data_IF_974848054611
#
_entry.id   IF_974848054611
#
_cell.length_a   1.000
_cell.length_b   1.000
_cell.length_c   1.000
_cell.angle_alpha   90.00
_cell.angle_beta   90.00
_cell.angle_gamma   90.00
#
_symmetry.space_group_name_H-M   'P 1'
#
loop_
_entity.id
_entity.type
_entity.pdbx_description
1 polymer ?
#
# COMPACT_ATOMS: atom_id res chain seq x y z
N UNK A 1 12.42 -24.88 59.23
CA UNK A 1 12.43 -23.37 58.75
C UNK A 1 13.06 -23.30 57.29
N UNK A 2 11.90 -23.05 56.67
CA UNK A 2 12.02 -23.22 54.74
C UNK A 2 12.22 -22.03 54.21
N UNK A 3 13.22 -22.75 53.39
CA UNK A 3 13.31 -21.39 51.96
C UNK A 3 13.99 -20.50 51.76
N UNK A 4 15.38 -20.63 50.84
CA UNK A 4 15.49 -19.46 49.69
C UNK A 4 16.01 -18.05 49.53
N UNK A 5 16.80 -17.79 48.95
CA UNK A 5 16.88 -16.43 48.64
C UNK A 5 18.29 -16.07 47.76
N UNK A 6 17.85 -17.02 46.61
CA UNK A 6 18.84 -16.76 45.01
C UNK A 6 18.21 -16.86 44.29
N UNK A 7 18.59 -15.47 43.92
CA UNK A 7 17.89 -14.51 42.33
C UNK A 7 17.88 -14.94 41.60
N UNK A 8 16.69 -15.64 40.58
CA UNK A 8 16.63 -16.48 39.44
C UNK A 8 15.49 -14.84 38.92
N UNK A 9 16.04 -14.44 38.12
CA UNK A 9 15.26 -14.83 36.49
C UNK A 9 16.03 -14.24 35.46
N UNK A 10 17.16 -14.41 34.73
CA UNK A 10 17.21 -14.36 32.94
C UNK A 10 15.59 -14.70 32.60
N UNK A 11 15.19 -13.85 31.43
CA UNK A 11 15.43 -14.42 29.94
C UNK A 11 15.08 -12.96 29.27
N UNK A 12 16.32 -12.84 28.85
CA UNK A 12 16.40 -11.97 27.43
C UNK A 12 15.84 -12.83 26.33
N UNK A 13 14.64 -12.75 25.99
CA UNK A 13 14.19 -13.33 24.39
C UNK A 13 14.20 -12.32 23.32
N UNK A 14 15.25 -12.56 22.95
CA UNK A 14 15.22 -12.06 21.43
C UNK A 14 14.78 -13.05 20.93
N UNK A 15 13.53 -13.36 20.63
CA UNK A 15 12.80 -14.02 19.49
C UNK A 15 12.76 -13.60 18.19
N UNK A 16 14.35 -13.85 17.05
CA UNK A 16 14.90 -13.84 16.19
C UNK A 16 13.80 -14.95 15.77
N UNK A 17 12.33 -14.23 15.28
CA UNK A 17 12.11 -15.26 14.50
C UNK A 17 12.47 -15.25 13.03
N UNK A 18 13.14 -16.08 12.45
CA UNK A 18 13.16 -16.28 11.33
C UNK A 18 12.20 -16.62 10.41
N UNK A 19 11.57 -15.50 10.03
CA UNK A 19 10.16 -15.47 9.18
C UNK A 19 10.91 -16.68 7.60
N UNK A 20 10.58 -17.62 7.19
CA UNK A 20 11.18 -18.65 6.57
C UNK A 20 10.29 -17.40 5.06
N UNK A 21 11.21 -17.23 3.74
CA UNK A 21 10.32 -16.91 2.77
C UNK A 21 8.70 -17.06 2.42
N UNK A 22 7.74 -16.74 3.54
CA UNK A 22 6.09 -16.68 2.92
C UNK A 22 6.33 -15.54 1.53
N UNK A 23 6.01 -16.53 0.45
CA UNK A 23 5.62 -15.41 -0.52
C UNK A 23 4.84 -15.08 -0.44
N UNK A 24 4.15 -13.75 0.46
CA UNK A 24 2.70 -12.90 0.51
C UNK A 24 3.53 -12.05 -0.61
N UNK A 25 2.41 -11.84 -1.48
CA UNK A 25 2.69 -10.86 -2.17
C UNK A 25 2.40 -9.56 -1.55
N UNK A 26 3.46 -8.75 -1.63
CA UNK A 26 3.24 -7.10 -0.93
C UNK A 26 1.93 -6.73 -1.61
N UNK A 27 0.87 -6.00 -0.89
CA UNK A 27 -0.40 -5.69 -1.19
C UNK A 27 -0.08 -4.16 -1.97
N UNK A 28 0.84 -3.21 -1.58
CA UNK A 28 1.04 -2.20 -2.33
C UNK A 28 2.42 -1.65 -3.26
N UNK A 29 2.51 -1.23 -4.01
CA UNK A 29 3.42 -1.03 -4.67
C UNK A 29 4.47 0.30 -4.44
N UNK A 30 5.75 -0.30 -4.86
CA UNK A 30 6.39 1.52 -4.47
C UNK A 30 5.94 2.50 -5.12
N UNK A 31 5.76 3.79 -4.26
CA UNK A 31 5.36 4.61 -4.37
C UNK A 31 3.69 5.01 -4.52
N UNK A 32 3.20 3.93 -3.58
CA UNK A 32 1.90 4.23 -3.06
C UNK A 32 1.81 5.00 -2.23
N UNK A 33 0.60 6.00 -2.14
CA UNK A 33 0.34 7.09 -1.07
C UNK A 33 -0.29 6.21 -0.46
N UNK A 34 -0.85 6.47 0.84
CA UNK A 34 -1.82 5.87 1.95
C UNK A 34 -2.14 7.61 2.84
N UNK A 35 -3.26 7.92 2.49
CA UNK A 35 -4.15 8.57 2.96
C UNK A 35 -5.66 7.95 3.82
N UNK A 36 -5.31 8.29 5.31
CA UNK A 36 -6.34 7.90 6.31
C UNK A 36 -7.28 9.06 7.48
N UNK A 37 -7.60 8.50 7.73
CA UNK A 37 -8.45 9.52 9.06
C UNK A 37 -8.84 8.37 10.11
N UNK A 38 -8.57 8.57 11.25
CA UNK A 38 -9.00 7.52 12.47
C UNK A 38 -9.50 8.85 13.37
N UNK A 39 -10.26 7.80 14.33
CA UNK A 39 -11.10 8.08 15.85
C UNK A 39 -9.61 7.30 16.80
N UNK A 40 -9.29 8.20 17.69
CA UNK A 40 -8.51 7.81 18.85
C UNK A 40 -8.87 8.48 20.10
N UNK A 41 -8.62 6.88 20.74
CA UNK A 41 -9.29 6.76 22.69
C UNK A 41 -7.79 6.75 23.02
N UNK A 42 -7.47 7.61 23.57
CA UNK A 42 -6.28 7.59 24.75
C UNK A 42 -6.99 6.87 26.28
N UNK A 43 -6.39 6.11 26.53
CA UNK A 43 -6.48 5.23 27.93
C UNK A 43 -5.17 5.73 28.62
N UNK A 44 -5.74 6.25 30.03
CA UNK A 44 -5.12 6.51 31.81
C UNK A 44 -5.23 5.13 32.16
N UNK A 45 -3.92 4.56 33.14
CA UNK A 45 -4.37 3.40 34.22
C UNK A 45 -5.54 3.53 34.97
N UNK A 46 -6.18 2.84 35.52
CA UNK A 46 -7.63 2.82 36.25
C UNK A 46 -6.73 3.01 37.64
N UNK A 47 -6.04 3.33 38.20
CA UNK A 47 -5.38 3.97 38.87
C UNK A 47 -5.42 5.70 39.87
N UNK A 48 -6.03 5.83 38.95
CA UNK A 48 -6.45 7.93 38.65
C UNK A 48 -7.40 8.15 38.61
N UNK A 49 -8.69 7.07 38.52
CA UNK A 49 -9.76 8.19 38.20
C UNK A 49 -9.97 8.88 37.09
N UNK A 50 -9.71 9.23 35.55
CA UNK A 50 -9.60 9.67 34.94
C UNK A 50 -10.12 9.35 33.62
N UNK A 51 -11.16 10.30 33.26
CA UNK A 51 -11.92 9.84 31.71
C UNK A 51 -11.40 9.85 30.84
N UNK A 52 -11.77 9.04 29.96
CA UNK A 52 -11.36 8.62 28.49
C UNK A 52 -11.32 9.70 27.72
N UNK A 53 -10.35 10.08 26.75
CA UNK A 53 -10.03 10.95 25.98
C UNK A 53 -10.46 11.18 24.74
N UNK A 54 -11.31 10.88 23.84
CA UNK A 54 -11.56 10.87 22.33
C UNK A 54 -10.61 11.87 21.54
N UNK A 55 -10.28 11.83 20.30
CA UNK A 55 -9.79 12.83 19.20
C UNK A 55 -9.95 12.00 18.16
N UNK A 56 -9.74 12.90 17.17
CA UNK A 56 -9.59 12.33 15.36
C UNK A 56 -8.58 13.05 14.88
N UNK A 57 -7.85 11.91 14.46
CA UNK A 57 -6.69 12.57 13.33
C UNK A 57 -6.64 12.16 11.81
N UNK A 58 -5.34 12.24 11.42
CA UNK A 58 -4.89 12.03 9.77
C UNK A 58 -3.80 11.35 9.72
N UNK A 59 -3.29 10.58 8.44
CA UNK A 59 -2.23 10.00 8.57
C UNK A 59 -1.98 10.12 7.27
N UNK A 60 -0.90 10.05 6.75
CA UNK A 60 -0.45 10.64 5.21
C UNK A 60 0.64 9.18 5.32
N UNK A 61 0.71 8.14 4.84
CA UNK A 61 2.11 7.41 4.29
C UNK A 61 2.43 6.83 2.81
N UNK A 62 3.56 6.70 2.84
CA UNK A 62 4.45 6.39 1.32
C UNK A 62 5.09 5.16 1.42
N UNK A 63 4.38 3.94 0.77
CA UNK A 63 5.25 2.65 0.96
C UNK A 63 6.36 3.01 -0.29
N UNK A 64 7.54 2.38 0.62
CA UNK A 64 8.73 2.64 -0.23
C UNK A 64 9.17 1.49 -1.22
N UNK A 65 8.82 0.43 -0.06
CA UNK A 65 9.00 -0.97 -0.91
C UNK A 65 7.25 -1.93 0.07
N UNK A 66 6.90 -2.85 -1.13
CA UNK A 66 5.50 -3.85 -0.58
C UNK A 66 5.36 -3.99 0.96
N UNK A 67 6.67 -3.99 1.70
CA UNK A 67 6.39 -3.89 3.07
C UNK A 67 7.03 -3.21 4.09
N UNK A 68 7.21 -1.72 3.47
CA UNK A 68 7.91 -0.58 4.17
C UNK A 68 7.49 0.67 3.66
N UNK A 69 6.75 0.99 4.54
CA UNK A 69 6.29 2.63 4.46
C UNK A 69 6.89 3.83 5.38
N UNK A 70 6.81 4.52 4.91
CA UNK A 70 7.13 6.40 6.10
C UNK A 70 5.78 6.60 6.14
N UNK A 71 5.33 6.55 7.44
CA UNK A 71 4.28 7.70 8.06
C UNK A 71 4.65 8.38 8.81
N UNK A 72 3.65 9.71 8.39
CA UNK A 72 3.18 10.74 9.30
C UNK A 72 2.04 11.10 9.66
N UNK A 73 1.96 10.99 10.98
CA UNK A 73 0.10 11.33 11.70
C UNK A 73 0.26 12.25 12.69
N UNK A 74 -0.92 12.54 12.58
CA UNK A 74 -1.51 13.98 13.58
C UNK A 74 -2.52 13.69 14.19
N UNK A 75 -2.93 13.81 15.59
CA UNK A 75 -4.35 13.55 15.73
C UNK A 75 -4.37 15.12 16.91
N UNK A 76 -6.08 15.37 16.90
CA UNK A 76 -6.14 16.42 18.09
C UNK A 76 -7.13 15.97 18.97
N UNK A 77 -7.15 15.95 20.17
CA UNK A 77 -7.72 15.49 21.32
C UNK A 77 -7.88 17.10 21.81
N UNK A 78 -9.08 16.97 22.95
CA UNK A 78 -9.03 17.72 24.13
C UNK A 78 -9.83 17.43 25.40
N UNK A 79 -9.17 17.79 26.34
CA UNK A 79 -9.54 17.21 27.28
C UNK A 79 -9.89 18.43 29.19
N UNK A 80 -10.96 18.83 29.60
CA UNK A 80 -10.82 19.36 30.20
C UNK A 80 -12.29 19.49 31.08
N UNK A 81 -12.52 20.02 32.24
CA UNK A 81 -13.67 20.51 32.96
C UNK A 81 -14.08 21.88 32.80
N UNK A 82 -15.07 22.03 33.44
CA UNK A 82 -15.93 23.56 33.10
C UNK A 82 -14.94 25.02 33.51
N UNK A 83 -13.96 23.99 33.88
CA UNK A 83 -12.34 25.44 34.40
C UNK A 83 -11.59 25.32 33.94
N UNK A 84 -10.83 24.17 32.85
CA UNK A 84 -9.51 24.08 32.68
C UNK A 84 -9.72 23.33 30.95
N UNK A 85 -9.16 24.11 30.04
CA UNK A 85 -9.31 23.13 28.67
C UNK A 85 -8.06 23.18 28.74
N UNK A 86 -7.58 21.91 28.30
CA UNK A 86 -6.34 21.53 27.86
C UNK A 86 -6.18 20.73 26.19
N UNK A 87 -5.75 21.21 25.37
CA UNK A 87 -5.59 20.90 24.03
C UNK A 87 -3.98 19.82 23.86
N UNK A 88 -4.25 18.74 22.94
CA UNK A 88 -3.27 17.69 22.83
C UNK A 88 -3.18 17.75 21.55
N UNK A 89 -1.93 17.78 21.07
CA UNK A 89 -1.85 17.87 19.53
C UNK A 89 -0.53 16.66 19.18
N UNK A 90 -0.27 15.28 19.15
CA UNK A 90 0.85 14.70 19.26
C UNK A 90 1.06 15.03 17.67
N UNK A 91 2.37 14.75 16.76
CA UNK A 91 2.25 14.90 15.43
C UNK A 91 3.94 13.79 15.45
N UNK A 92 3.61 12.92 14.86
CA UNK A 92 4.46 11.41 15.24
C UNK A 92 4.55 10.83 13.55
N UNK A 93 5.54 10.32 13.55
CA UNK A 93 6.67 10.07 11.82
C UNK A 93 6.83 8.76 12.39
N UNK A 94 6.80 6.93 11.30
CA UNK A 94 6.78 6.09 11.61
C UNK A 94 7.59 5.57 10.72
N UNK A 95 8.47 4.74 10.60
CA UNK A 95 9.16 3.66 9.69
C UNK A 95 8.19 2.44 9.52
N UNK A 96 7.29 2.28 9.04
CA UNK A 96 6.04 1.14 9.00
C UNK A 96 7.15 -0.21 8.63
N UNK A 97 7.13 -1.51 9.33
CA UNK A 97 7.16 -2.38 8.65
C UNK A 97 5.84 -3.56 8.74
N UNK A 98 5.58 -3.68 7.18
CA UNK A 98 3.87 -4.18 6.88
C UNK A 98 4.33 -5.69 7.01
N UNK A 99 4.19 -6.79 7.65
CA UNK A 99 4.01 -8.42 8.29
C UNK A 99 2.75 -8.59 7.23
N UNK A 100 2.46 -8.92 5.92
CA UNK A 100 1.31 -9.57 5.45
C UNK A 100 0.76 -11.39 6.24
N UNK A 101 0.05 -11.25 6.52
CA UNK A 101 -0.75 -12.71 7.22
C UNK A 101 -1.43 -13.56 6.01
N UNK A 102 -2.04 -12.56 5.19
CA UNK A 102 -3.08 -12.92 4.25
C UNK A 102 -2.57 -12.00 2.64
N UNK A 103 -3.32 -12.04 2.00
CA UNK A 103 -3.85 -11.07 0.53
C UNK A 103 -4.43 -10.26 0.71
N UNK A 104 -5.08 -10.02 2.30
CA UNK A 104 -6.02 -8.24 2.27
C UNK A 104 -5.77 -8.21 3.90
N UNK A 105 -4.64 -8.65 4.66
CA UNK A 105 -4.60 -8.48 6.01
C UNK A 105 -2.71 -7.99 6.63
N UNK A 106 -2.60 -7.50 7.33
CA UNK A 106 -1.09 -7.67 7.56
C UNK A 106 -1.48 -6.99 9.07
N UNK A 107 -0.21 -7.14 9.92
CA UNK A 107 0.20 -7.00 11.18
C UNK A 107 1.03 -5.99 10.80
N UNK A 108 1.22 -5.12 11.65
CA UNK A 108 1.93 -3.25 11.19
C UNK A 108 3.02 -3.06 12.45
N UNK A 109 4.33 -3.24 12.64
CA UNK A 109 5.30 -2.58 13.38
C UNK A 109 5.85 -1.16 13.24
N UNK A 110 6.20 -0.34 14.12
CA UNK A 110 6.43 0.59 14.08
C UNK A 110 6.89 1.68 14.72
N UNK A 111 8.47 1.95 14.89
CA UNK A 111 8.88 2.67 16.18
C UNK A 111 8.80 3.92 15.17
N UNK A 112 8.91 5.08 15.57
CA UNK A 112 8.98 6.35 15.17
C UNK A 112 9.50 7.39 16.43
N UNK A 113 8.81 8.55 16.04
CA UNK A 113 9.24 9.44 17.10
C UNK A 113 7.85 10.47 17.08
N UNK A 114 7.12 11.40 18.07
CA UNK A 114 6.63 12.25 18.18
C UNK A 114 6.77 13.34 18.94
N UNK A 115 6.65 14.33 18.19
CA UNK A 115 6.15 15.92 18.53
C UNK A 115 5.39 16.22 19.17
N UNK A 116 4.49 16.19 20.58
CA UNK A 116 3.33 16.92 21.17
C UNK A 116 3.59 18.16 21.91
N UNK A 117 2.31 19.27 20.93
CA UNK A 117 2.59 20.51 21.42
C UNK A 117 1.14 20.47 22.31
N UNK A 118 1.22 21.16 23.55
CA UNK A 118 0.38 20.63 24.38
C UNK A 118 -0.53 22.86 24.60
N UNK A 119 -1.54 22.95 24.04
CA UNK A 119 -2.08 24.34 24.18
C UNK A 119 -2.87 25.13 25.43
N UNK A 120 -3.28 26.01 25.42
CA UNK A 120 -4.05 27.01 26.14
C UNK A 120 -3.22 26.97 27.49
N UNK A 121 -3.52 26.26 28.68
CA UNK A 121 -3.26 26.41 30.00
C UNK A 121 -2.48 25.81 30.52
N UNK A 122 -1.40 24.83 29.37
CA UNK A 122 -0.23 24.06 29.42
C UNK A 122 0.39 24.20 28.29
N UNK A 123 1.22 25.54 27.80
CA UNK A 123 1.93 26.17 26.96
C UNK A 123 3.09 24.98 27.20
N UNK A 124 3.49 24.03 26.31
CA UNK A 124 4.59 23.18 26.18
C UNK A 124 4.88 21.99 25.10
N UNK A 125 5.74 22.04 24.66
CA UNK A 125 5.66 20.99 24.27
C UNK A 125 7.09 19.37 24.18
N UNK A 126 6.62 18.57 24.10
CA UNK A 126 7.43 17.35 24.53
C UNK A 126 7.85 16.70 23.13
N UNK A 127 8.84 15.84 23.14
CA UNK A 127 9.56 15.06 21.92
C UNK A 127 9.89 13.65 22.84
N UNK A 128 9.49 12.71 22.05
CA UNK A 128 9.39 11.15 22.72
C UNK A 128 9.52 10.03 21.73
N UNK A 129 10.01 9.28 21.68
CA UNK A 129 10.03 8.07 21.29
C UNK A 129 8.42 7.39 21.00
N UNK A 130 8.05 6.85 19.70
CA UNK A 130 6.67 6.87 19.61
C UNK A 130 6.74 5.14 19.38
N UNK A 131 5.69 3.80 19.45
CA UNK A 131 5.82 2.87 18.97
C UNK A 131 4.58 2.57 18.95
N UNK A 132 4.28 1.36 17.52
CA UNK A 132 3.12 1.36 17.47
C UNK A 132 3.28 0.42 16.84
N UNK A 133 1.95 -0.77 17.46
CA UNK A 133 1.87 -2.22 16.83
C UNK A 133 0.33 -2.30 16.04
N UNK A 134 -0.26 -2.71 15.15
CA UNK A 134 -1.60 -2.73 14.66
C UNK A 134 -1.75 -4.12 14.01
N UNK A 135 -3.11 -3.71 13.13
CA UNK A 135 -3.86 -4.93 11.91
C UNK A 135 -4.24 -3.62 11.12
N UNK A 136 -4.07 -4.08 9.51
CA UNK A 136 -4.63 -3.39 8.37
C UNK A 136 -5.61 -4.50 7.67
N UNK A 137 -6.50 -4.21 7.38
CA UNK A 137 -7.37 -5.23 6.44
C UNK A 137 -7.73 -3.96 5.26
N UNK A 138 -7.67 -4.87 4.57
CA UNK A 138 -7.97 -4.24 2.84
C UNK A 138 -8.92 -4.75 2.11
N UNK A 139 -10.02 -4.03 2.51
CA UNK A 139 -11.42 -3.82 2.06
C UNK A 139 -11.59 -4.27 0.22
N UNK A 140 -11.09 -3.62 -0.36
CA UNK A 140 -10.45 -3.09 -1.88
C UNK A 140 -9.12 -2.65 -2.27
N UNK A 141 -8.49 -2.68 -3.44
CA UNK A 141 -7.40 -2.03 -3.44
C UNK A 141 -6.66 -0.74 -3.32
N UNK A 142 -8.22 0.19 -3.23
CA UNK A 142 -7.91 1.76 -2.99
C UNK A 142 -8.47 1.87 -1.30
N UNK A 143 -9.43 0.68 -0.58
CA UNK A 143 -10.20 1.25 0.83
C UNK A 143 -8.97 0.19 1.78
N UNK A 144 -8.85 0.83 2.59
CA UNK A 144 -8.08 -0.46 3.67
C UNK A 144 -8.94 0.29 4.96
N UNK A 145 -8.72 -0.40 6.53
CA UNK A 145 -9.14 -0.24 7.30
C UNK A 145 -8.01 -0.71 8.19
N UNK A 146 -7.88 0.17 9.79
CA UNK A 146 -6.53 -0.26 10.25
C UNK A 146 -7.19 0.48 11.99
N UNK A 147 -6.45 -0.92 12.43
CA UNK A 147 -6.88 -0.96 14.10
C UNK A 147 -5.30 -0.66 14.11
N UNK A 148 -4.82 0.11 15.69
CA UNK A 148 -3.19 0.40 15.95
C UNK A 148 -3.40 0.47 17.41
N UNK A 149 -2.49 0.14 18.18
CA UNK A 149 -2.43 0.45 19.66
C UNK A 149 -0.58 1.31 19.38
N UNK A 150 -0.79 2.40 20.21
CA UNK A 150 0.51 3.25 19.71
C UNK A 150 0.68 3.54 21.45
N UNK A 151 2.38 3.60 21.85
CA UNK A 151 2.65 4.14 23.06
C UNK A 151 3.63 5.08 22.51
N UNK A 152 3.81 5.92 23.39
CA UNK A 152 4.50 7.23 23.14
C UNK A 152 5.38 7.82 24.48
N UNK A 153 6.78 7.55 23.99
CA UNK A 153 7.90 7.25 25.67
C UNK A 153 8.41 8.55 25.55
N UNK A 154 8.40 9.76 26.82
CA UNK A 154 8.85 11.18 26.56
C UNK A 154 9.74 10.64 27.76
N UNK A 155 11.36 10.51 27.52
CA UNK A 155 12.26 10.71 28.31
C UNK A 155 12.83 11.37 29.09
N UNK A 156 12.26 12.90 28.94
CA UNK A 156 12.58 13.96 29.71
C UNK A 156 12.03 15.62 29.26
N UNK A 157 10.19 15.06 30.07
CA UNK A 157 9.35 16.18 29.34
C UNK A 157 9.66 17.58 29.94
N UNK A 158 9.24 18.43 29.55
CA UNK A 158 9.24 19.70 29.46
C UNK A 158 8.46 20.68 31.07
N UNK A 159 7.97 19.37 31.57
CA UNK A 159 7.39 20.43 33.16
C UNK A 159 8.26 19.66 34.33
N UNK A 160 9.24 18.69 33.79
CA UNK A 160 10.51 18.11 34.93
C UNK A 160 10.34 16.90 35.71
N UNK A 161 8.47 16.43 35.17
CA UNK A 161 8.16 15.23 35.75
C UNK A 161 9.25 13.79 35.11
N UNK A 162 9.55 12.71 35.77
CA UNK A 162 10.11 11.64 35.37
C UNK A 162 9.54 11.47 34.01
N UNK A 163 10.32 10.16 33.44
CA UNK A 163 9.65 9.47 32.55
C UNK A 163 7.85 9.76 32.29
N UNK A 164 7.73 9.92 31.22
CA UNK A 164 6.22 10.08 31.16
C UNK A 164 5.81 8.70 29.89
N UNK A 165 4.63 7.57 29.70
CA UNK A 165 4.58 7.37 28.93
C UNK A 165 2.86 7.30 28.71
N UNK A 166 2.33 7.46 27.23
CA UNK A 166 0.68 7.67 26.63
C UNK A 166 0.91 6.56 26.33
N UNK A 167 -0.58 5.87 26.42
CA UNK A 167 -0.85 5.05 25.42
C UNK A 167 -2.62 5.71 24.48
N UNK A 168 -2.20 5.24 23.05
CA UNK A 168 -3.71 5.33 22.66
C UNK A 168 -4.20 4.29 21.31
N UNK A 169 -5.40 4.19 21.69
CA UNK A 169 -5.74 3.04 20.49
C UNK A 169 -6.25 3.87 19.27
N UNK A 170 -6.06 3.48 17.62
CA UNK A 170 -6.27 4.42 16.85
C UNK A 170 -7.30 3.55 16.14
N UNK A 171 -8.50 3.84 15.53
CA UNK A 171 -9.31 2.96 14.76
C UNK A 171 -10.01 3.83 13.27
N UNK A 172 -9.44 3.56 12.21
CA UNK A 172 -9.46 4.67 10.88
C UNK A 172 -9.90 3.84 9.80
N UNK A 173 -9.97 4.71 8.57
CA UNK A 173 -9.85 4.19 7.41
C UNK A 173 -8.91 4.90 6.66
N UNK A 174 -7.85 3.89 5.60
CA UNK A 174 -7.28 4.99 4.92
C UNK A 174 -7.64 4.63 3.16
N UNK A 175 -7.36 5.29 2.29
CA UNK A 175 -7.04 5.30 0.68
C UNK A 175 -5.94 5.31 0.45
N UNK A 176 -5.78 4.45 -0.87
CA UNK A 176 -4.55 3.70 -1.52
C UNK A 176 -4.65 4.94 -2.60
N UNK A 177 -3.71 5.53 -3.09
CA UNK A 177 -3.16 6.17 -4.31
C UNK A 177 -1.92 5.63 -5.02
N UNK A 178 -1.53 4.94 -6.04
CA UNK A 178 -0.81 4.37 -6.75
C UNK A 178 -0.92 3.78 -7.83
N UNK A 179 0.33 3.69 -8.67
CA UNK A 179 0.23 2.94 -9.69
C UNK A 179 0.31 0.96 -9.67
N UNK A 180 -0.68 1.25 -9.36
CA UNK A 180 -1.30 -0.72 -9.32
C UNK A 180 -0.91 -1.08 -10.76
N UNK A 181 0.31 -1.25 -10.79
CA UNK A 181 0.52 -2.47 -11.47
C UNK A 181 0.20 -3.73 -11.67
N UNK A 182 -0.98 -4.39 -12.09
CA UNK A 182 -1.22 -5.64 -12.02
C UNK A 182 0.36 -6.44 -13.11
N UNK A 183 0.58 -7.48 -12.15
CA UNK A 183 1.77 -8.18 -12.87
C UNK A 183 1.03 -8.76 -14.61
N UNK A 184 2.15 -8.51 -15.17
CA UNK A 184 1.96 -8.41 -16.47
C UNK A 184 3.44 -9.23 -17.31
N UNK A 185 3.19 -10.41 -17.71
CA UNK A 185 3.78 -11.55 -17.68
C UNK A 185 4.83 -11.49 -18.59
N UNK A 186 4.23 -10.94 -19.77
CA UNK A 186 5.10 -11.31 -21.16
C UNK A 186 5.05 -9.86 -21.84
N UNK A 187 4.37 -8.89 -21.00
CA UNK A 187 4.77 -6.87 -21.25
C UNK A 187 3.75 -6.74 -22.84
N UNK A 188 2.38 -7.56 -22.79
CA UNK A 188 1.81 -6.93 -23.52
C UNK A 188 1.03 -5.65 -23.39
N UNK A 189 0.91 -5.80 -22.47
CA UNK A 189 -0.03 -4.30 -21.87
C UNK A 189 -0.92 -4.46 -20.92
N UNK A 190 -1.58 -6.10 -21.03
CA UNK A 190 -2.97 -6.55 -20.89
C UNK A 190 -1.84 -7.56 -19.12
N UNK A 191 -3.00 -7.20 -17.80
CA UNK A 191 -2.65 -7.56 -16.80
C UNK A 191 -2.65 -9.55 -16.85
N UNK A 192 -2.10 -9.54 -15.98
CA UNK A 192 -2.47 -11.58 -16.22
C UNK A 192 -3.61 -11.89 -15.69
N UNK A 193 -4.33 -11.09 -15.03
CA UNK A 193 -5.86 -11.49 -14.38
C UNK A 193 -6.72 -11.14 -15.67
N UNK A 194 -6.51 -10.92 -16.69
CA UNK A 194 -7.22 -9.71 -17.48
C UNK A 194 -6.70 -10.65 -19.14
N UNK A 195 -5.34 -11.02 -19.17
CA UNK A 195 -5.06 -11.70 -20.21
C UNK A 195 -5.21 -13.36 -20.46
N UNK A 196 -6.28 -13.12 -21.90
CA UNK A 196 -6.26 -14.93 -22.46
C UNK A 196 -5.26 -15.44 -23.07
N UNK A 197 -4.35 -14.49 -23.27
CA UNK A 197 -2.76 -14.94 -24.21
C UNK A 197 -1.61 -14.79 -23.73
N UNK A 198 -1.58 -15.83 -22.36
CA UNK A 198 -0.12 -15.47 -21.17
C UNK A 198 1.06 -15.73 -21.88
N UNK A 199 1.27 -15.75 -23.36
CA UNK A 199 2.74 -15.42 -23.45
C UNK A 199 2.64 -14.78 -25.12
N UNK A 200 1.84 -13.78 -25.30
CA UNK A 200 1.97 -12.75 -26.60
C UNK A 200 3.54 -12.35 -26.44
N UNK A 201 4.09 -12.29 -27.94
CA UNK A 201 5.50 -12.32 -28.78
C UNK A 201 5.86 -10.93 -28.33
N UNK A 202 6.81 -9.83 -27.60
CA UNK A 202 6.90 -8.57 -27.25
C UNK A 202 6.95 -7.64 -29.11
N UNK A 203 6.15 -6.94 -29.06
CA UNK A 203 5.67 -6.45 -29.85
C UNK A 203 4.88 -6.18 -31.08
N UNK A 204 3.94 -7.51 -30.96
CA UNK A 204 2.41 -8.05 -31.22
C UNK A 204 1.57 -6.90 -30.48
N UNK A 205 0.53 -6.42 -31.74
CA UNK A 205 -0.44 -5.29 -31.34
C UNK A 205 -1.19 -6.69 -30.86
N UNK A 206 -1.93 -6.25 -29.60
CA UNK A 206 -2.81 -7.32 -28.45
C UNK A 206 -4.40 -5.92 -28.39
N UNK A 207 -5.61 -6.96 -28.25
CA UNK A 207 -6.62 -6.52 -28.21
C UNK A 207 -7.04 -6.14 -26.33
N UNK A 208 -8.18 -5.96 -26.11
CA UNK A 208 -8.26 -5.65 -24.75
C UNK A 208 -8.09 -6.76 -23.89
N UNK A 209 -7.92 -8.00 -24.47
CA UNK A 209 -7.88 -9.44 -23.47
C UNK A 209 -6.82 -9.73 -23.60
N UNK A 210 -6.02 -9.57 -24.07
CA UNK A 210 -4.07 -10.37 -24.32
C UNK A 210 -3.54 -10.69 -25.69
N UNK A 211 -5.28 -10.64 -26.45
CA UNK A 211 -4.51 -11.87 -27.56
C UNK A 211 -4.04 -10.95 -28.61
N UNK A 212 -3.51 -11.84 -29.90
CA UNK A 212 -3.16 -10.87 -31.14
C UNK A 212 -3.77 -10.43 -31.95
N UNK A 213 -3.93 -9.38 -32.42
CA UNK A 213 -4.88 -8.61 -33.55
C UNK A 213 -4.79 -9.36 -34.84
N UNK A 214 -5.19 -10.25 -35.37
CA UNK A 214 -4.88 -10.28 -36.89
C UNK A 214 -4.32 -9.16 -37.80
N UNK A 215 -2.95 -8.73 -38.10
CA UNK A 215 -3.08 -7.92 -39.22
C UNK A 215 -3.40 -8.62 -40.66
N UNK A 216 -3.47 -7.37 -41.19
CA UNK A 216 -3.76 -6.69 -42.85
C UNK A 216 -3.39 -5.48 -42.81
N UNK A 217 -2.06 -5.77 -43.55
CA UNK A 217 -1.17 -4.34 -43.61
C UNK A 217 -1.26 -3.78 -44.86
N UNK A 218 -1.62 -4.28 -46.18
CA UNK A 218 -1.92 -3.70 -47.43
C UNK A 218 -4.11 -2.98 -47.04
N UNK A 219 -4.37 -3.74 -46.64
CA UNK A 219 -6.13 -3.80 -46.23
C UNK A 219 -6.55 -3.78 -47.50
N UNK A 220 -6.30 -5.26 -47.89
CA UNK A 220 -7.01 -5.95 -49.03
C UNK A 220 -8.27 -6.50 -48.18
N UNK A 221 -7.94 -6.83 -47.37
CA UNK A 221 -9.15 -7.85 -46.98
C UNK A 221 -8.66 -9.14 -46.38
N UNK A 222 -7.11 -9.83 -46.75
CA UNK A 222 -6.24 -11.03 -46.76
C UNK A 222 -5.66 -10.49 -45.32
N UNK A 223 -5.31 -11.41 -44.51
CA UNK A 223 -4.55 -11.42 -43.10
C UNK A 223 -3.07 -11.54 -43.84
N UNK A 224 -1.56 -10.89 -43.37
CA UNK A 224 -0.42 -10.79 -43.74
C UNK A 224 0.15 -12.48 -43.24
N UNK A 225 -0.83 -13.08 -42.53
CA UNK A 225 -0.36 -14.38 -42.25
C UNK A 225 -0.39 -16.04 -43.44
N UNK A 226 -1.52 -15.00 -44.37
CA UNK A 226 -2.09 -16.30 -45.69
C UNK A 226 -1.75 -15.22 -46.41
N UNK A 227 -1.55 -14.15 -46.50
CA UNK A 227 -1.36 -13.41 -47.75
C UNK A 227 -0.46 -13.69 -48.76
N UNK A 228 0.26 -13.73 -49.76
CA UNK A 228 0.82 -13.79 -50.58
C UNK A 228 1.67 -12.50 -51.36
N UNK A 229 0.85 -11.93 -51.36
CA UNK A 229 0.88 -10.60 -52.02
C UNK A 229 0.90 -9.21 -51.33
N UNK A 230 1.70 -9.04 -49.89
CA UNK A 230 1.49 -8.11 -49.04
C UNK A 230 1.43 -6.56 -49.61
N UNK A 231 1.65 -6.26 -50.85
CA UNK A 231 1.37 -4.97 -51.40
C UNK A 231 0.73 -4.71 -51.64
N UNK A 232 -0.78 -5.28 -52.07
CA UNK A 232 -1.66 -4.96 -52.74
C UNK A 232 -2.71 -3.83 -53.19
N UNK A 233 -2.64 -3.46 -53.78
CA UNK A 233 -3.31 -2.23 -53.73
C UNK A 233 -4.91 -2.09 -52.80
N UNK A 234 -4.99 -0.74 -52.20
CA UNK A 234 -6.19 -1.18 -51.31
C UNK A 234 -7.73 -1.07 -52.70
N UNK A 235 -8.50 -2.17 -52.41
CA UNK A 235 -9.71 -1.65 -53.26
C UNK A 235 -9.61 -2.98 -54.57
N UNK A 236 -8.02 -2.55 -54.99
CA UNK A 236 -7.71 -4.07 -56.69
C UNK A 236 -8.69 -5.62 -55.69
N UNK A 237 -8.90 -6.00 -57.06
CA UNK A 237 -9.57 -7.14 -57.18
C UNK A 237 -8.64 -8.18 -56.97
N UNK A 238 -8.84 -9.17 -56.24
CA UNK A 238 -7.31 -10.10 -55.30
C UNK A 238 -8.63 -11.32 -55.38
N UNK A 239 -7.68 -12.70 -55.50
CA UNK A 239 -7.70 -14.22 -55.40
C UNK A 239 -8.08 -14.39 -53.86
N UNK A 240 -8.26 -15.93 -53.29
CA UNK A 240 -8.35 -15.89 -51.99
C UNK A 240 -6.66 -15.84 -51.30
N UNK A 241 -5.66 -15.28 -51.71
CA UNK A 241 -4.69 -15.47 -51.67
C UNK A 241 -3.94 -13.82 -51.14
N UNK A 242 -4.55 -13.22 -51.77
CA UNK A 242 -4.25 -11.65 -51.56
C UNK A 242 -3.49 -10.73 -52.67
N UNK A 243 -3.22 -12.04 -53.97
CA UNK A 243 -2.80 -11.30 -55.03
C UNK A 243 -4.00 -10.82 -56.23
N UNK A 244 -3.81 -10.11 -56.74
CA UNK A 244 -4.55 -9.46 -58.00
C UNK A 244 -5.18 -10.78 -59.06
N UNK A 245 -6.70 -10.57 -59.29
CA UNK A 245 -6.83 -11.41 -60.04
C UNK A 245 -6.18 -10.97 -61.45
N UNK A 246 -5.46 -12.01 -62.22
CA UNK A 246 -5.02 -11.82 -63.51
C UNK A 246 -6.25 -11.74 -64.74
N UNK A 247 -6.94 -10.32 -65.09
CA UNK A 247 -7.76 -9.80 -66.07
C UNK A 247 -7.46 -10.71 -67.32
N UNK A 248 -6.55 -10.68 -67.43
CA UNK A 248 -6.14 -10.91 -69.25
C UNK A 248 -5.80 -12.49 -69.07
N UNK A 249 -5.55 -12.83 -68.31
CA UNK A 249 -4.90 -14.43 -68.00
C UNK A 249 -3.73 -14.84 -68.76
N UNK A 250 -3.00 -14.05 -69.03
CA UNK A 250 -2.27 -13.89 -69.67
C UNK A 250 -0.45 -14.74 -68.81
N UNK A 251 -1.28 -15.24 -67.82
CA UNK A 251 -0.50 -15.51 -66.67
C UNK A 251 0.81 -14.66 -65.74
N UNK A 252 0.52 -13.45 -66.09
CA UNK A 252 1.35 -12.82 -65.14
C UNK A 252 0.36 -11.96 -64.33
N UNK A 253 0.43 -11.63 -62.96
CA UNK A 253 -0.58 -10.77 -62.03
C UNK A 253 0.66 -9.46 -61.64
N UNK A 254 0.16 -8.82 -62.92
CA UNK A 254 0.65 -7.05 -63.10
C UNK A 254 0.80 -6.43 -61.44
N UNK A 255 1.59 -6.92 -60.71
CA UNK A 255 2.01 -6.13 -60.07
C UNK A 255 3.22 -5.51 -59.95
N UNK A 256 3.72 -4.01 -60.19
CA UNK A 256 5.01 -3.36 -60.33
C UNK A 256 4.96 -2.54 -58.76
#
# INVERSE_FOLDING_TARGET
>A
MTWWGLTRSGWLLLALMSVGAVKAAGQHHPWTVEVGLYAQVNSFDESLQLDNVTGIGARVGVFLRPKLSLELSGSHAQTGDSLRTVSYFPLAMFVMFHIPLRSDIAILLAPGFVHTSYGKDAAGSDDGFASLVGMSFQASRRIGIRVDARVDFFGSPSNGAGNNINYSVNAGMSLYFGKQTRKDSDGDGVADQLDKCPSTRAGVAVDATGCPIPLDSDGDGVLDTIDRCPDTPRGQRIDQTGCPLDGDNDGASRGS
#
